data_IF_018996976119
#
_entry.id   IF_018996976119
#
_cell.length_a   1.000
_cell.length_b   1.000
_cell.length_c   1.000
_cell.angle_alpha   90.00
_cell.angle_beta   90.00
_cell.angle_gamma   90.00
#
_symmetry.space_group_name_H-M   'P 1'
#
loop_
_entity.id
_entity.type
_entity.pdbx_description
1 polymer ?
#
# COMPACT_ATOMS: atom_id res chain seq x y z
N UNK A 1 2.06 -12.74 0.34
CA UNK A 1 1.28 -12.80 -0.75
C UNK A 1 1.59 -11.29 -1.44
N UNK A 2 1.54 -11.32 -3.06
CA UNK A 2 1.72 -10.41 -3.57
C UNK A 2 0.40 -9.24 -3.41
N UNK A 3 0.40 -8.31 -3.72
CA UNK A 3 -1.11 -7.59 -3.44
C UNK A 3 -1.33 -7.19 -5.13
N UNK A 4 -2.59 -7.83 -5.49
CA UNK A 4 -3.14 -7.59 -7.34
C UNK A 4 -3.65 -6.05 -7.22
N UNK A 5 -3.43 -5.17 -6.29
CA UNK A 5 -3.61 -3.73 -6.51
C UNK A 5 -2.20 -3.35 -7.49
N UNK A 6 -2.41 -1.87 -8.44
CA UNK A 6 -4.05 -1.49 -8.78
C UNK A 6 -4.33 -2.56 -9.87
N UNK A 7 -4.09 -3.53 -9.94
CA UNK A 7 -4.34 -3.94 -11.48
C UNK A 7 -5.95 -4.17 -11.44
N UNK A 8 -7.29 -3.90 -12.52
CA UNK A 8 -8.08 -3.78 -12.51
C UNK A 8 -8.61 -5.37 -12.44
N UNK A 9 -10.01 -4.94 -11.62
CA UNK A 9 -10.89 -4.31 -11.51
C UNK A 9 -10.20 -2.74 -10.13
N UNK A 10 -10.53 -1.74 -10.48
CA UNK A 10 -9.55 -0.62 -9.68
C UNK A 10 -10.86 -0.44 -8.64
N UNK A 11 -10.48 -1.24 -7.34
CA UNK A 11 -11.77 -1.55 -6.35
C UNK A 11 -10.99 -0.95 -4.82
N UNK A 12 -10.84 0.60 -4.62
CA UNK A 12 -10.41 1.29 -3.19
C UNK A 12 -11.51 0.67 -2.63
N UNK A 13 -11.18 0.28 -0.70
CA UNK A 13 -12.01 0.15 -0.11
C UNK A 13 -12.83 1.65 0.44
N UNK A 14 -14.06 1.26 0.48
CA UNK A 14 -14.96 2.67 1.22
C UNK A 14 -14.87 3.77 1.34
N UNK A 15 -13.63 3.11 2.73
CA UNK A 15 -12.98 4.66 3.31
C UNK A 15 -11.90 5.07 2.32
N UNK A 16 -11.62 4.48 1.42
CA UNK A 16 -10.67 5.48 0.50
C UNK A 16 -11.21 6.02 -0.69
N UNK A 17 -12.50 6.40 -1.14
CA UNK A 17 -13.19 6.59 -1.89
C UNK A 17 -12.80 8.33 -1.91
N UNK A 18 -12.24 9.12 -2.90
CA UNK A 18 -12.06 10.29 -3.16
C UNK A 18 -11.03 10.79 -2.29
N UNK A 19 -10.32 9.78 -1.51
CA UNK A 19 -9.39 10.90 -0.62
C UNK A 19 -8.41 11.42 -1.41
N UNK A 20 -7.98 10.62 -2.58
CA UNK A 20 -6.96 11.58 -3.10
C UNK A 20 -6.59 12.57 -4.18
N UNK A 21 -8.31 12.54 -4.35
CA UNK A 21 -8.31 13.92 -5.25
C UNK A 21 -8.34 14.20 -6.61
N UNK A 22 -7.82 12.74 -7.13
CA UNK A 22 -7.35 12.07 -8.34
C UNK A 22 -8.41 11.59 -9.04
N UNK A 23 -8.68 10.16 -8.63
CA UNK A 23 -9.52 9.08 -9.31
C UNK A 23 -9.22 7.62 -8.16
N UNK A 24 -10.31 6.77 -8.71
CA UNK A 24 -10.27 5.71 -8.14
C UNK A 24 -9.00 5.16 -8.20
N UNK A 25 -8.31 4.82 -9.34
CA UNK A 25 -6.84 4.33 -9.24
C UNK A 25 -6.06 5.03 -8.51
N UNK A 26 -6.21 6.44 -8.04
CA UNK A 26 -5.12 6.98 -6.83
C UNK A 26 -5.64 6.68 -5.67
N UNK A 27 -7.39 6.46 -5.39
CA UNK A 27 -7.46 6.42 -3.95
C UNK A 27 -6.94 4.38 -3.38
N UNK A 28 -6.66 3.62 -4.94
CA UNK A 28 -6.35 2.56 -4.75
C UNK A 28 -4.74 2.52 -4.33
N UNK A 29 -3.66 3.41 -4.71
CA UNK A 29 -2.87 3.68 -4.98
C UNK A 29 -2.03 4.15 -3.29
N UNK A 30 -3.05 5.28 -2.75
CA UNK A 30 -3.15 5.71 -1.79
C UNK A 30 -3.29 4.86 -0.56
N UNK A 31 -3.99 3.63 -0.66
CA UNK A 31 -4.86 2.89 -0.12
C UNK A 31 -3.14 1.78 0.19
N UNK A 32 -2.71 1.34 -0.77
CA UNK A 32 -1.52 0.62 -0.37
C UNK A 32 -0.63 1.20 -0.20
N UNK A 33 -0.25 2.14 -0.20
CA UNK A 33 1.04 3.21 0.16
C UNK A 33 0.84 3.32 2.19
N UNK A 34 -1.02 3.40 2.38
CA UNK A 34 -1.13 3.03 3.77
C UNK A 34 -0.78 2.21 4.23
N UNK A 35 -0.76 0.88 3.60
CA UNK A 35 -0.78 -0.69 4.02
C UNK A 35 0.84 -1.04 4.07
N UNK A 36 1.69 -0.38 3.04
CA UNK A 36 3.13 -0.17 3.48
C UNK A 36 3.51 1.17 4.79
N UNK A 37 2.52 1.65 5.17
CA UNK A 37 3.20 2.66 6.06
C UNK A 37 2.60 1.56 7.68
N UNK A 38 1.98 0.84 7.41
CA UNK A 38 1.34 0.05 9.05
C UNK A 38 2.39 -1.66 8.87
N UNK A 39 2.72 -1.83 7.55
CA UNK A 39 3.87 -2.88 7.64
C UNK A 39 4.93 -1.97 8.15
N UNK A 40 5.76 -1.07 7.27
CA UNK A 40 7.03 -0.61 8.18
C UNK A 40 7.13 -0.01 9.88
N UNK A 41 5.79 0.02 10.14
CA UNK A 41 5.39 0.55 11.00
C UNK A 41 5.69 -0.81 12.52
N UNK A 42 4.80 -1.69 11.88
CA UNK A 42 5.05 -2.93 12.50
C UNK A 42 6.43 -3.48 12.75
N UNK A 43 7.44 -3.82 11.61
CA UNK A 43 9.11 -3.88 11.70
C UNK A 43 9.76 -3.12 12.68
N UNK A 44 9.09 -1.99 12.70
CA UNK A 44 9.66 -1.20 13.84
C UNK A 44 9.43 -1.51 14.88
N UNK A 45 7.92 -1.56 15.62
CA UNK A 45 7.63 -1.65 16.52
C UNK A 45 7.89 -3.38 17.03
N UNK A 46 8.39 -4.18 16.09
CA UNK A 46 8.90 -5.18 16.52
C UNK A 46 10.55 -5.40 17.03
N UNK A 47 10.95 -4.08 16.72
CA UNK A 47 12.53 -4.42 17.22
C UNK A 47 13.36 -4.43 15.88
N UNK A 48 13.00 -5.06 14.73
CA UNK A 48 14.37 -5.72 13.82
C UNK A 48 14.42 -5.19 12.46
N UNK A 49 13.93 -3.47 12.39
CA UNK A 49 14.16 -2.60 11.04
C UNK A 49 15.69 -2.65 10.96
N UNK A 50 16.66 -2.45 11.61
CA UNK A 50 17.75 -2.96 11.46
C UNK A 50 18.37 -4.13 10.35
N UNK A 51 17.83 -5.38 10.57
CA UNK A 51 18.01 -6.40 10.16
C UNK A 51 16.89 -6.41 9.04
N UNK A 52 16.20 -5.84 8.27
CA UNK A 52 14.87 -5.80 7.62
C UNK A 52 15.45 -4.80 6.08
N UNK A 53 15.34 -5.55 5.14
CA UNK A 53 15.48 -5.12 3.87
C UNK A 53 14.10 -5.24 3.17
N UNK A 54 13.46 -4.26 2.66
CA UNK A 54 12.55 -4.16 2.10
C UNK A 54 12.68 -3.31 0.75
N UNK A 55 12.04 -4.16 -0.33
CA UNK A 55 12.18 -4.10 -1.56
C UNK A 55 10.53 -3.68 -2.16
N UNK A 56 10.61 -2.31 -2.76
CA UNK A 56 9.06 -2.08 -2.99
C UNK A 56 9.05 -2.02 -5.03
N UNK A 57 8.51 -2.85 -5.29
CA UNK A 57 8.60 -3.05 -7.52
C UNK A 57 7.20 -2.54 -7.78
N UNK A 58 7.11 -2.56 -9.23
CA UNK A 58 6.48 -3.00 -9.71
C UNK A 58 6.50 -4.50 -11.08
N UNK A 59 5.49 -4.69 -11.45
CA UNK A 59 5.89 -6.16 -12.59
C UNK A 59 5.77 -5.37 -14.01
N UNK A 60 5.37 -4.37 -14.16
CA UNK A 60 5.63 -3.67 -15.23
C UNK A 60 5.60 -2.35 -15.24
#
# INVERSE_FOLDING_TARGET
MALPSPHTPILPTKDWHGKSEINPYGDFVMMIDNYIGELTKTIKDAGIEENTLIIFTSDN
#
